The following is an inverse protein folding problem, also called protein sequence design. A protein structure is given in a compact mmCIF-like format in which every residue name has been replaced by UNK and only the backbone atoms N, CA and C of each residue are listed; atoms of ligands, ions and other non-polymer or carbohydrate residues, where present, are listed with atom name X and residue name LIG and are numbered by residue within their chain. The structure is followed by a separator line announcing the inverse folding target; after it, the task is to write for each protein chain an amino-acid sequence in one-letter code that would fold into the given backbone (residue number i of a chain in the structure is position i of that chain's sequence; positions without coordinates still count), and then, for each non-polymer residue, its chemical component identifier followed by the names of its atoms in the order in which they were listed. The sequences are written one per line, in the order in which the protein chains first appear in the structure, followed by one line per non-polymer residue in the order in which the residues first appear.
data_IF_272082979818
#
_entry.id   IF_272082979818
#
_cell.length_a   1.000
_cell.length_b   1.000
_cell.length_c   1.000
_cell.angle_alpha   90.00
_cell.angle_beta   90.00
_cell.angle_gamma   90.00
#
_symmetry.space_group_name_H-M   'P 1'
#
loop_
_entity.id
_entity.type
_entity.pdbx_description
1 polymer ?
#
# COMPACT_ATOMS: atom_id res chain seq x y z
N UNK A 1 8.91 -30.32 14.80
CA UNK A 1 8.13 -30.90 15.33
C UNK A 1 7.44 -29.81 17.14
N UNK A 2 8.81 -30.32 17.90
CA UNK A 2 8.73 -29.21 18.78
C UNK A 2 8.96 -28.12 19.03
N UNK A 3 10.25 -27.68 17.99
CA UNK A 3 10.45 -26.32 17.74
C UNK A 3 9.27 -25.41 17.19
N UNK A 4 8.24 -26.06 15.73
CA UNK A 4 7.39 -25.36 15.27
C UNK A 4 6.04 -25.27 16.22
N UNK A 5 5.88 -25.74 17.00
CA UNK A 5 4.73 -25.60 18.16
C UNK A 5 5.07 -24.51 19.22
N UNK A 6 6.37 -24.72 19.41
CA UNK A 6 6.96 -23.58 20.34
C UNK A 6 6.92 -21.80 19.34
N UNK A 7 6.98 -22.13 18.36
CA UNK A 7 7.23 -20.84 17.71
C UNK A 7 5.95 -20.49 17.41
N UNK A 8 4.62 -21.53 17.37
CA UNK A 8 3.26 -21.30 17.23
C UNK A 8 2.89 -20.47 18.76
N UNK A 9 3.01 -21.12 19.81
CA UNK A 9 2.41 -20.68 20.48
C UNK A 9 3.34 -18.82 20.91
N UNK A 10 4.76 -19.23 20.62
CA UNK A 10 5.57 -17.66 20.84
C UNK A 10 4.66 -15.76 20.34
N UNK A 11 4.20 -16.62 18.78
CA UNK A 11 3.10 -16.22 17.94
C UNK A 11 1.88 -15.44 18.36
N UNK A 12 0.97 -16.82 18.84
CA UNK A 12 -0.01 -16.66 19.62
C UNK A 12 -0.04 -15.39 20.58
N UNK A 13 1.09 -15.57 21.66
CA UNK A 13 1.26 -14.83 22.74
C UNK A 13 1.74 -13.37 21.87
N UNK A 14 2.83 -13.30 21.14
CA UNK A 14 2.78 -12.10 20.95
C UNK A 14 1.68 -10.74 20.04
N UNK A 15 1.08 -11.76 19.31
CA UNK A 15 -0.29 -11.39 18.80
C UNK A 15 -1.68 -11.17 19.98
N UNK A 16 -1.86 -11.59 20.71
CA UNK A 16 -3.05 -11.71 22.26
C UNK A 16 -2.60 -10.87 22.70
N UNK A 17 -1.03 -10.77 23.50
CA UNK A 17 -0.67 -10.09 24.85
C UNK A 17 0.08 -9.01 24.51
N UNK A 18 0.65 -8.79 23.42
CA UNK A 18 1.20 -7.80 23.41
C UNK A 18 1.25 -6.74 22.62
N UNK A 19 0.50 -7.23 20.65
CA UNK A 19 0.01 -6.13 20.15
C UNK A 19 -1.27 -5.42 20.46
N UNK A 20 -2.18 -6.01 21.33
CA UNK A 20 -3.17 -4.79 22.18
C UNK A 20 -3.04 -3.76 22.52
N UNK A 21 -2.04 -3.62 23.01
CA UNK A 21 -1.08 -3.06 23.98
C UNK A 21 -0.39 -1.61 23.34
N UNK A 22 -0.13 -1.87 21.49
CA UNK A 22 0.60 -1.12 20.73
C UNK A 22 -0.84 -0.31 19.91
N UNK A 23 -0.46 1.01 20.17
CA UNK A 23 -1.15 1.50 19.37
C UNK A 23 -0.73 1.79 18.13
N UNK A 24 -1.73 1.54 17.28
CA UNK A 24 -0.75 1.91 16.09
C UNK A 24 -0.90 3.37 15.77
N UNK A 25 -1.62 4.49 16.12
CA UNK A 25 -1.10 5.61 16.10
C UNK A 25 -0.26 5.91 16.71
N UNK A 26 0.26 5.67 17.85
CA UNK A 26 1.21 6.01 18.55
C UNK A 26 2.63 5.42 18.44
N UNK A 27 2.09 4.39 18.15
CA UNK A 27 3.81 3.70 17.99
C UNK A 27 4.18 2.87 16.56
N UNK A 28 3.31 3.44 15.98
CA UNK A 28 3.64 2.71 14.18
C UNK A 28 4.50 2.79 13.82
N UNK A 29 5.96 3.60 14.41
CA UNK A 29 7.19 3.44 14.37
C UNK A 29 8.06 1.87 14.45
N UNK A 30 6.82 1.66 16.21
CA UNK A 30 7.24 0.19 16.77
C UNK A 30 7.07 -0.83 15.89
N UNK A 31 5.65 -0.68 15.23
CA UNK A 31 4.90 -1.89 14.22
C UNK A 31 6.42 -2.02 13.28
N UNK A 32 6.22 -0.64 12.35
CA UNK A 32 6.92 -1.07 11.23
C UNK A 32 8.22 -1.11 11.29
N UNK A 33 9.20 -0.78 12.29
CA UNK A 33 10.63 -1.48 12.38
C UNK A 33 10.88 -2.93 12.83
N UNK A 34 9.81 -3.19 13.57
CA UNK A 34 9.88 -4.56 13.54
C UNK A 34 8.97 -5.33 12.33
N UNK A 35 8.84 -5.27 11.60
CA UNK A 35 8.37 -5.51 10.10
C UNK A 35 9.80 -5.60 9.32
N UNK A 36 10.40 -4.72 9.13
CA UNK A 36 11.79 -4.51 8.83
C UNK A 36 12.79 -5.74 9.63
N UNK A 37 13.11 -5.34 10.70
CA UNK A 37 14.06 -6.13 11.81
C UNK A 37 14.20 -7.20 12.04
N UNK A 38 12.32 -8.01 11.72
CA UNK A 38 12.25 -9.56 11.68
C UNK A 38 11.22 -9.87 10.71
N UNK A 39 11.60 -9.82 9.60
CA UNK A 39 10.17 -10.22 8.75
C UNK A 39 9.74 -11.52 8.46
N UNK A 40 10.19 -12.64 8.72
CA UNK A 40 9.35 -14.01 9.26
C UNK A 40 8.13 -13.64 9.46
N UNK A 41 8.19 -12.64 10.66
CA UNK A 41 6.88 -12.42 11.67
C UNK A 41 6.27 -10.98 11.34
N UNK A 42 6.47 -10.49 9.86
CA UNK A 42 6.10 -8.72 9.51
C UNK A 42 4.39 -9.55 9.26
N UNK A 43 3.87 -10.80 8.58
CA UNK A 43 2.72 -11.24 8.66
C UNK A 43 1.76 -11.06 9.69
N UNK A 44 2.16 -10.84 10.85
CA UNK A 44 1.81 -11.09 12.16
C UNK A 44 1.10 -9.95 12.38
N UNK A 45 2.25 -9.06 12.33
CA UNK A 45 1.55 -7.39 12.41
C UNK A 45 0.61 -6.44 11.69
N UNK A 46 1.17 -7.42 10.57
CA UNK A 46 0.30 -7.19 8.96
C UNK A 46 -1.52 -7.19 9.21
N UNK A 47 -1.57 -8.87 9.85
CA UNK A 47 -2.92 -9.41 9.99
C UNK A 47 -3.59 -8.18 10.87
N UNK A 48 -2.91 -8.70 12.19
CA UNK A 48 -3.58 -7.94 13.12
C UNK A 48 -3.83 -6.35 12.97
N UNK A 49 -3.29 -5.36 11.84
CA UNK A 49 -3.50 -4.28 11.73
C UNK A 49 -4.64 -3.78 10.38
N UNK A 50 -4.75 -5.42 9.99
CA UNK A 50 -5.76 -5.00 8.78
C UNK A 50 -7.11 -5.84 9.82
N UNK A 51 -6.93 -6.99 10.23
CA UNK A 51 -8.14 -7.06 11.59
C UNK A 51 -8.78 -5.92 12.81
N UNK A 52 -8.73 -4.80 12.43
CA UNK A 52 -8.80 -4.03 13.19
C UNK A 52 -9.98 -3.01 12.54
N UNK A 53 -10.51 -3.53 11.39
CA UNK A 53 -11.73 -3.17 10.64
C UNK A 53 -12.54 -4.09 11.74
N UNK A 54 -13.20 -3.13 12.36
CA UNK A 54 -14.54 -3.93 13.13
C UNK A 54 -15.29 -4.03 11.69
N UNK A 55 -16.43 -5.44 12.18
CA UNK A 55 -17.83 -5.45 11.42
C UNK A 55 -18.94 -4.49 11.70
N UNK A 56 -19.09 -3.55 10.50
CA UNK A 56 -20.01 -2.89 10.98
C UNK A 56 -19.67 -0.96 10.78
N UNK A 57 -18.39 -1.01 11.21
CA UNK A 57 -17.63 0.02 11.14
C UNK A 57 -17.20 0.00 9.36
N UNK A 58 -17.39 1.02 8.95
CA UNK A 58 -16.70 1.79 7.69
C UNK A 58 -15.28 1.15 7.31
N UNK A 59 -14.80 1.80 5.72
CA UNK A 59 -13.61 1.34 5.63
C UNK A 59 -12.45 1.57 6.45
N UNK A 60 -11.34 0.54 6.63
CA UNK A 60 -10.32 0.60 7.79
C UNK A 60 -9.53 2.38 7.85
N UNK A 61 -9.48 2.91 9.08
CA UNK A 61 -8.91 3.96 9.61
C UNK A 61 -7.71 4.56 8.51
N UNK A 62 -7.59 5.55 7.89
CA UNK A 62 -6.81 5.85 7.07
C UNK A 62 -5.01 5.70 7.85
N UNK A 63 -4.75 5.97 9.10
CA UNK A 63 -3.69 6.12 9.72
C UNK A 63 -3.36 4.81 10.00
N UNK A 64 -4.26 3.59 10.40
CA UNK A 64 -4.06 2.12 9.93
C UNK A 64 -3.56 1.87 8.96
N UNK A 65 -4.34 2.00 7.70
CA UNK A 65 -3.92 1.82 6.03
C UNK A 65 -2.63 2.40 6.31
N UNK A 66 -2.19 3.46 6.22
CA UNK A 66 -0.90 4.79 6.17
C UNK A 66 -0.07 3.57 7.25
N UNK A 67 -0.26 2.98 8.19
CA UNK A 67 0.88 2.35 8.95
C UNK A 67 1.07 0.90 8.40
N UNK A 68 0.57 0.33 7.73
CA UNK A 68 0.03 -0.86 6.93
C UNK A 68 1.05 -0.46 6.01
N UNK A 69 0.71 0.68 4.81
CA UNK A 69 2.02 0.92 4.20
C UNK A 69 3.12 1.32 4.07
N UNK A 70 3.57 2.07 5.45
CA UNK A 70 4.50 1.66 5.90
C UNK A 70 5.66 0.56 5.94
N UNK A 71 4.42 -0.37 7.24
CA UNK A 71 5.36 -1.41 7.13
C UNK A 71 6.17 -2.39 5.83
N UNK A 72 5.15 -2.00 5.02
CA UNK A 72 6.45 -2.76 3.84
C UNK A 72 6.98 -2.29 2.92
N UNK A 73 7.08 -1.08 3.05
CA UNK A 73 8.58 0.13 2.79
C UNK A 73 9.77 -0.59 3.61
N UNK A 74 9.96 -1.09 4.73
CA UNK A 74 10.73 -1.57 5.74
C UNK A 74 10.74 -3.21 5.26
N UNK A 75 9.89 -3.65 4.68
CA UNK A 75 10.22 -5.11 4.82
C UNK A 75 11.07 -5.56 3.45
N UNK A 76 12.06 -5.92 3.57
CA UNK A 76 13.17 -6.44 2.92
C UNK A 76 13.44 -8.21 2.89
N UNK A 77 12.23 -8.87 3.61
CA UNK A 77 12.55 -9.68 3.63
C UNK A 77 11.33 -11.03 1.75
N UNK A 78 11.61 -12.20 2.04
CA UNK A 78 11.20 -12.62 0.43
C UNK A 78 9.36 -12.66 0.86
N UNK A 79 8.23 -12.14 -0.32
CA UNK A 79 7.33 -11.78 0.04
C UNK A 79 6.38 -13.19 -0.38
N UNK A 80 6.63 -13.57 0.79
CA UNK A 80 5.81 -15.34 1.00
C UNK A 80 4.22 -15.32 0.97
N UNK A 81 3.93 -16.35 1.30
CA UNK A 81 1.80 -16.11 0.68
C UNK A 81 1.12 -15.25 1.68
N UNK A 82 2.06 -15.60 3.13
CA UNK A 82 1.25 -14.91 4.41
C UNK A 82 1.45 -13.47 3.81
N UNK A 83 2.73 -12.59 3.22
CA UNK A 83 2.73 -11.08 2.98
C UNK A 83 1.94 -11.34 1.55
N UNK A 84 1.23 -11.73 0.49
CA UNK A 84 1.06 -12.08 -0.57
C UNK A 84 -1.03 -11.61 -0.32
N UNK A 85 -1.21 -12.43 0.86
CA UNK A 85 -2.68 -12.40 1.49
C UNK A 85 -2.72 -11.06 1.92
N UNK A 86 -2.06 -10.23 2.46
CA UNK A 86 -1.86 -9.28 3.26
C UNK A 86 -2.48 -8.15 2.10
N UNK A 87 -1.43 -7.98 1.09
CA UNK A 87 -1.32 -7.29 -0.20
C UNK A 87 -2.62 -7.16 -0.79
N UNK A 88 -3.38 -8.75 -1.32
CA UNK A 88 -4.63 -8.79 -1.80
C UNK A 88 -5.42 -8.39 -1.01
N UNK A 89 -5.75 -8.25 0.32
CA UNK A 89 -6.45 -7.58 0.98
C UNK A 89 -6.80 -6.31 0.90
N UNK A 90 -5.14 -5.76 0.62
CA UNK A 90 -5.10 -4.29 0.76
C UNK A 90 -5.75 -3.42 -0.51
N UNK A 91 -5.25 -4.41 -1.69
CA UNK A 91 -5.18 -3.99 -2.92
C UNK A 91 -6.95 -4.11 -3.44
N UNK A 92 -7.91 -4.84 -2.68
CA UNK A 92 -9.37 -4.94 -2.85
C UNK A 92 -10.00 -3.64 -1.76
N UNK A 93 -9.53 -2.77 -1.69
CA UNK A 93 -10.09 -1.29 -0.72
C UNK A 93 -9.41 -0.29 -2.21
N UNK A 94 -10.28 0.65 -1.71
CA UNK A 94 -10.03 2.24 -2.18
C UNK A 94 -8.25 2.55 -1.60
N UNK A 95 -7.69 2.75 -2.52
CA UNK A 95 -6.31 3.31 -1.83
C UNK A 95 -6.22 4.64 -2.52
N UNK A 96 -6.03 5.79 -1.46
CA UNK A 96 -5.75 7.19 -1.68
C UNK A 96 -4.77 7.50 -1.84
N UNK A 97 -3.46 8.41 -2.67
CA UNK A 97 -2.30 8.99 -2.25
C UNK A 97 -2.54 10.26 -2.60
N UNK A 98 -2.30 11.04 -1.75
CA UNK A 98 -2.70 12.67 -1.31
C UNK A 98 -1.36 13.52 -2.02
N UNK A 99 -1.55 14.74 -1.89
CA UNK A 99 -0.58 15.16 -2.07
C UNK A 99 0.01 15.65 -0.54
N UNK A 100 -1.32 15.65 0.60
CA UNK A 100 0.19 16.13 1.78
C UNK A 100 0.34 14.60 2.23
N UNK A 101 0.55 13.76 1.76
CA UNK A 101 1.39 12.25 2.06
C UNK A 101 2.75 13.04 2.21
N UNK A 102 2.97 12.11 3.57
CA UNK A 102 4.51 12.42 3.09
C UNK A 102 5.70 11.34 2.07
N UNK A 103 6.57 12.43 1.58
CA UNK A 103 7.42 11.76 0.52
C UNK A 103 7.75 10.31 0.84
N UNK A 104 7.79 9.77 1.99
CA UNK A 104 7.84 8.48 2.60
C UNK A 104 6.63 7.59 2.66
N UNK A 105 5.18 7.98 2.73
CA UNK A 105 3.90 7.36 2.88
C UNK A 105 3.88 7.55 1.03
N UNK A 106 3.82 8.33 0.67
CA UNK A 106 3.53 7.85 -1.23
C UNK A 106 4.31 7.22 -1.79
N UNK A 107 6.36 7.26 -1.77
CA UNK A 107 6.91 5.78 -2.22
C UNK A 107 6.08 4.98 -1.72
N UNK A 108 5.84 4.38 -0.01
CA UNK A 108 4.76 3.07 0.40
C UNK A 108 4.05 2.44 -0.13
N UNK A 109 2.77 3.32 -0.55
CA UNK A 109 2.12 3.44 -1.58
C UNK A 109 2.02 2.61 -2.75
N UNK A 110 3.32 3.41 -3.43
CA UNK A 110 3.63 3.18 -4.86
C UNK A 110 4.57 1.65 -4.95
N UNK A 111 5.28 1.47 -3.78
CA UNK A 111 6.10 0.18 -3.47
C UNK A 111 4.62 -1.05 -3.33
N UNK A 112 3.98 -0.77 -2.30
CA UNK A 112 2.73 -1.54 -2.47
C UNK A 112 2.66 -2.15 -4.03
N UNK A 113 2.24 -1.26 -4.61
CA UNK A 113 1.92 -1.48 -5.84
C UNK A 113 1.99 -2.01 -6.85
N UNK A 114 3.50 -1.82 -6.64
CA UNK A 114 4.89 -2.37 -7.61
C UNK A 114 5.10 -4.16 -7.24
N UNK A 115 5.17 -4.49 -5.85
CA UNK A 115 4.53 -5.74 -5.60
C UNK A 115 3.57 -6.35 -5.80
N UNK A 116 2.52 -5.62 -5.71
CA UNK A 116 1.29 -6.06 -6.32
C UNK A 116 0.82 -6.61 -8.12
N UNK A 117 1.71 -5.53 -8.37
CA UNK A 117 1.63 -5.68 -10.26
C UNK A 117 2.38 -7.33 -10.40
N UNK A 118 4.03 -7.47 -9.73
CA UNK A 118 4.98 -7.91 -10.05
C UNK A 118 4.27 -9.44 -9.82
N UNK A 119 3.48 -9.71 -8.55
CA UNK A 119 2.94 -11.06 -8.57
C UNK A 119 1.67 -10.94 -9.07
N UNK A 120 1.25 -10.63 -10.12
CA UNK A 120 -0.01 -10.32 -10.59
C UNK A 120 -1.78 -10.48 -9.69
N UNK A 121 -1.32 -9.59 -8.00
CA UNK A 121 -2.30 -8.71 -7.61
C UNK A 121 -2.93 -8.26 -8.33
N UNK A 122 -4.44 -8.01 -8.76
CA UNK A 122 -5.57 -7.33 -9.09
C UNK A 122 -5.51 -5.81 -8.13
N UNK A 123 -5.38 -4.70 -8.48
CA UNK A 123 -5.94 -3.15 -7.55
C UNK A 123 -6.83 -3.28 -8.21
N UNK A 124 -7.79 -2.77 -7.34
CA UNK A 124 -9.55 -2.66 -7.40
C UNK A 124 -9.46 -1.25 -7.81
N UNK A 125 -9.13 -0.25 -6.89
CA UNK A 125 -8.92 1.11 -7.37
C UNK A 125 -7.68 2.27 -6.56
N UNK A 126 -7.27 2.93 -7.15
CA UNK A 126 -6.35 3.67 -7.12
C UNK A 126 -7.30 5.78 -7.45
N UNK A 127 -6.92 5.93 -5.79
CA UNK A 127 -7.39 7.27 -5.94
C UNK A 127 -5.72 8.31 -6.11
N UNK A 128 -5.67 9.48 -7.20
CA UNK A 128 -4.56 10.28 -6.71
C UNK A 128 -5.12 11.70 -6.84
N UNK A 129 -5.08 11.87 -5.33
CA UNK A 129 -5.62 13.20 -4.76
C UNK A 129 -4.37 14.75 -5.12
N UNK A 130 -5.18 15.53 -5.84
CA UNK A 130 -4.01 16.51 -5.84
C UNK A 130 -3.01 16.15 -6.22
N UNK A 131 -2.32 15.28 -6.37
CA UNK A 131 -0.97 14.78 -6.10
C UNK A 131 0.07 14.93 -7.27
N UNK A 132 -0.15 14.62 -8.71
CA UNK A 132 0.32 14.59 -10.15
C UNK A 132 0.55 15.86 -10.53
N UNK A 133 1.85 16.12 -10.67
CA UNK A 133 2.78 17.01 -11.20
C UNK A 133 3.29 17.66 -12.79
N UNK A 134 3.48 16.22 -12.99
CA UNK A 134 3.72 15.99 -14.61
C UNK A 134 3.84 13.83 -15.32
N UNK A 135 3.85 14.44 -16.15
CA UNK A 135 3.17 12.80 -17.05
C UNK A 135 4.44 12.63 -18.34
N UNK A 136 5.03 11.81 -17.64
CA UNK A 136 6.09 10.83 -18.85
C UNK A 136 5.23 9.76 -19.28
N UNK A 137 5.55 9.32 -20.81
CA UNK A 137 5.42 8.13 -21.16
C UNK A 137 5.02 6.87 -20.57
N UNK A 138 5.26 6.63 -19.61
CA UNK A 138 5.66 5.22 -18.39
C UNK A 138 5.41 5.52 -16.91
N UNK A 139 5.51 6.97 -16.92
CA UNK A 139 5.34 7.26 -15.41
C UNK A 139 4.87 9.03 -15.08
N UNK A 140 4.70 8.40 -13.69
CA UNK A 140 3.69 9.88 -13.29
C UNK A 140 5.04 10.47 -12.45
N UNK A 141 4.89 11.64 -12.05
CA UNK A 141 5.70 12.12 -11.27
C UNK A 141 4.88 12.97 -9.71
N UNK A 142 4.51 12.91 -8.61
CA UNK A 142 4.28 13.40 -8.02
C UNK A 142 4.54 14.68 -7.01
N UNK A 143 3.66 15.74 -6.28
CA UNK A 143 4.42 16.92 -5.66
C UNK A 143 6.11 16.74 -4.72
N UNK A 144 5.94 15.40 -4.26
CA UNK A 144 7.35 14.69 -3.08
C UNK A 144 8.59 14.26 -4.62
N UNK A 145 8.21 14.71 -5.36
CA UNK A 145 9.31 13.29 -6.39
C UNK A 145 9.52 12.40 -6.48
N UNK A 146 8.25 12.01 -5.50
CA UNK A 146 7.96 10.22 -5.87
C UNK A 146 7.52 10.30 -7.17
N UNK A 147 7.78 8.70 -8.01
CA UNK A 147 7.76 8.36 -9.29
C UNK A 147 7.26 7.06 -9.33
N UNK A 148 5.35 7.07 -9.57
CA UNK A 148 4.98 5.90 -10.29
C UNK A 148 4.97 5.64 -11.40
N UNK A 149 5.15 4.06 -11.40
CA UNK A 149 5.14 3.52 -12.98
C UNK A 149 3.85 2.95 -13.45
N UNK A 150 4.16 2.60 -14.44
CA UNK A 150 2.39 2.02 -14.85
C UNK A 150 2.33 0.84 -14.30
N UNK A 151 1.04 0.65 -13.77
CA UNK A 151 0.60 -1.02 -12.83
C UNK A 151 -0.25 -1.23 -13.62
N UNK A 152 0.30 -2.25 -13.97
CA UNK A 152 -0.63 -3.67 -15.11
C UNK A 152 -1.87 -4.42 -14.78
N UNK A 153 -2.49 -4.02 -12.75
CA UNK A 153 -3.11 -5.04 -12.67
C UNK A 153 -4.09 -3.73 -12.11
N UNK A 154 -4.34 -2.47 -11.99
CA UNK A 154 -5.57 -1.82 -11.83
C UNK A 154 -6.61 -2.05 -12.56
N UNK A 155 -7.24 -1.79 -11.92
CA UNK A 155 -8.71 -1.76 -12.64
C UNK A 155 -9.50 -0.15 -12.97
N UNK A 156 -9.38 0.22 -11.78
CA UNK A 156 -9.68 1.55 -11.68
C UNK A 156 -8.46 2.63 -11.09
N UNK A 157 -8.35 4.12 -11.88
CA UNK A 157 -7.70 4.51 -11.54
C UNK A 157 -8.01 6.51 -11.58
N UNK A 158 -8.33 6.88 -10.79
CA UNK A 158 -9.07 8.22 -10.40
C UNK A 158 -7.70 9.53 -10.13
N UNK A 159 -7.70 10.71 -11.06
CA UNK A 159 -6.74 11.54 -10.93
C UNK A 159 -7.93 12.32 -10.81
N UNK A 160 -7.15 13.33 -9.69
CA UNK A 160 -8.27 14.73 -9.63
C UNK A 160 -7.00 16.11 -9.52
N UNK A 161 -7.64 17.31 -9.84
CA UNK A 161 -7.06 18.46 -9.92
C UNK A 161 -5.80 18.61 -11.47
N UNK A 162 -5.68 17.43 -12.24
CA UNK A 162 -4.53 17.31 -13.22
C UNK A 162 -4.81 18.41 -14.47
N UNK A 163 -5.72 19.09 -13.98
CA UNK A 163 -5.86 20.05 -15.05
C UNK A 163 -5.47 21.47 -14.52
N UNK A 164 -4.82 21.78 -13.24
CA UNK A 164 -4.17 23.07 -12.33
C UNK A 164 -2.70 22.64 -12.58
N UNK A 165 -2.19 21.31 -12.40
CA UNK A 165 -1.32 21.18 -12.59
C UNK A 165 -0.08 20.52 -13.55
N UNK A 166 -0.65 19.93 -14.44
CA UNK A 166 -0.20 19.57 -16.11
C UNK A 166 -0.29 20.46 -16.89
N UNK A 167 1.02 20.35 -17.41
CA UNK A 167 0.98 21.17 -19.34
C UNK A 167 0.57 20.59 -19.91
N UNK A 168 0.28 20.76 -21.40
CA UNK A 168 -0.28 20.67 -22.84
C UNK A 168 0.74 19.45 -22.92
N UNK A 169 1.75 18.90 -22.69
CA UNK A 169 2.68 17.91 -23.16
C UNK A 169 1.94 16.88 -22.19
N UNK A 170 2.08 17.11 -21.01
CA UNK A 170 1.44 15.79 -20.05
C UNK A 170 0.28 15.52 -20.11
N UNK A 171 -1.10 15.65 -21.02
CA UNK A 171 -2.04 15.09 -20.64
C UNK A 171 -1.69 14.34 -21.57
N UNK A 172 -0.96 14.42 -23.23
CA UNK A 172 -0.91 12.89 -23.95
C UNK A 172 0.19 11.88 -23.20
N UNK A 173 0.96 11.93 -22.32
CA UNK A 173 1.54 10.96 -21.50
C UNK A 173 1.05 10.68 -20.68
N UNK A 174 -0.53 11.42 -19.68
CA UNK A 174 -1.07 11.28 -18.50
C UNK A 174 -1.56 9.62 -19.31
N UNK A 175 -2.44 10.13 -20.38
CA UNK A 175 -3.77 9.20 -21.75
C UNK A 175 -2.95 7.82 -22.13
N UNK A 176 -1.55 7.99 -22.18
CA UNK A 176 -0.60 6.97 -22.53
C UNK A 176 -0.39 6.19 -21.06
N UNK A 177 -0.34 6.89 -20.59
CA UNK A 177 0.18 5.80 -19.13
C UNK A 177 -1.05 5.06 -18.46
N UNK A 178 -2.28 5.96 -18.58
CA UNK A 178 -3.39 4.82 -18.31
C UNK A 178 -3.77 3.71 -18.75
N UNK A 179 -3.46 4.08 -20.51
CA UNK A 179 -3.64 3.07 -21.33
C UNK A 179 -2.90 2.03 -21.51
N UNK A 180 -1.59 1.86 -20.24
CA UNK A 180 -1.23 0.82 -20.60
C UNK A 180 -1.80 -0.33 -19.39
N UNK A 181 -2.08 0.13 -18.50
CA UNK A 181 -2.66 -1.21 -17.95
C UNK A 181 -3.76 -2.15 -18.42
N UNK A 182 -3.48 -3.14 -18.29
CA UNK A 182 -4.19 -4.04 -19.09
C UNK A 182 -5.38 -4.40 -18.49
N UNK A 183 -5.34 -4.47 -17.14
CA UNK A 183 -6.94 -4.77 -16.58
C UNK A 183 -7.50 -3.51 -15.83
N UNK A 184 -7.13 -1.95 -17.03
CA UNK A 184 -8.44 -1.02 -16.85
C UNK A 184 -9.67 -1.13 -17.44
N UNK A 185 -10.29 -1.02 -16.20
CA UNK A 185 -11.74 -0.84 -16.82
C UNK A 185 -12.66 0.66 -16.77
N UNK A 186 -11.92 1.64 -16.15
CA UNK A 186 -12.30 2.90 -16.07
C UNK A 186 -11.64 3.61 -15.24
N UNK A 187 -11.20 4.95 -15.96
CA UNK A 187 -10.04 6.53 -15.11
C UNK A 187 -10.77 7.70 -15.74
N UNK A 188 -10.64 8.55 -14.77
CA UNK A 188 -11.00 10.10 -14.71
C UNK A 188 -9.91 10.39 -14.43
#
# INVERSE_FOLDING_TARGET
MVSELQQSDDQQRFINESLPFISPADLHYVLRFSCGLYPPCSHLILRYLLNKCHPGEGSLPDYIMNCIFLCFVEYYGDVGTEILDVVSAVCKRHITIRSDDSRLLQHAKVSMFKIASDCGITVERIFLEDLVVSAAKDTLRFNSDVTMGAIDTVRVIEISRWDQTLKDEDYHNLLKFIANSTHLEKAW
#
